data_IF_678480129886
#
_entry.id   IF_678480129886
#
_cell.length_a   1.000
_cell.length_b   1.000
_cell.length_c   1.000
_cell.angle_alpha   90.00
_cell.angle_beta   90.00
_cell.angle_gamma   90.00
#
_symmetry.space_group_name_H-M   'P 1'
#
loop_
_entity.id
_entity.type
_entity.pdbx_description
1 polymer ?
#
# COMPACT_ATOMS: atom_id res chain seq x y z
N UNK A 1 7.23 -14.00 -9.51
CA UNK A 1 7.67 -12.13 -10.39
C UNK A 1 8.73 -12.03 -9.35
N UNK A 2 10.15 -10.81 -9.95
CA UNK A 2 10.31 -10.10 -9.32
C UNK A 2 9.90 -9.01 -8.52
N UNK A 3 10.49 -9.27 -6.84
CA UNK A 3 9.74 -8.10 -5.84
C UNK A 3 9.87 -6.97 -6.37
N UNK A 4 8.97 -6.09 -6.00
CA UNK A 4 8.95 -4.57 -6.69
C UNK A 4 8.57 -3.52 -5.41
N UNK A 5 9.71 -2.37 -5.45
CA UNK A 5 9.12 -1.70 -4.18
C UNK A 5 8.43 -0.36 -5.07
N UNK A 6 7.32 -0.47 -5.15
CA UNK A 6 6.55 1.06 -5.25
C UNK A 6 6.58 2.28 -4.76
N UNK A 7 6.83 3.31 -5.38
CA UNK A 7 7.25 4.78 -4.97
C UNK A 7 6.95 5.28 -6.17
N UNK A 8 6.27 6.56 -5.66
CA UNK A 8 5.71 8.14 -5.64
C UNK A 8 4.51 8.49 -6.27
N UNK A 9 4.26 9.34 -5.63
CA UNK A 9 2.50 9.57 -5.36
C UNK A 9 1.92 8.96 -4.09
N UNK A 10 2.35 8.30 -3.34
CA UNK A 10 1.43 7.73 -2.25
C UNK A 10 1.20 8.74 -1.50
N UNK A 11 0.33 9.53 -1.16
CA UNK A 11 -0.75 10.27 -0.65
C UNK A 11 -1.50 9.85 0.72
N UNK A 12 -2.44 8.69 0.56
CA UNK A 12 -3.12 8.49 1.11
C UNK A 12 -2.98 6.92 1.46
N UNK A 13 -3.79 6.08 2.19
CA UNK A 13 -4.20 4.29 1.91
C UNK A 13 -4.84 3.79 0.63
N UNK A 14 -5.63 4.56 -0.27
CA UNK A 14 -5.91 3.84 -1.53
C UNK A 14 -5.34 4.53 -2.35
N UNK A 15 -3.74 4.84 -2.56
CA UNK A 15 -2.73 4.97 -3.44
C UNK A 15 -1.70 3.65 -2.67
N UNK A 16 -1.64 3.81 -1.69
CA UNK A 16 -0.87 2.65 -1.51
C UNK A 16 -1.80 0.64 -1.52
N UNK A 17 -2.80 0.71 -1.56
CA UNK A 17 -3.66 0.04 -1.93
C UNK A 17 -3.41 -0.42 -3.72
N UNK A 18 -3.40 0.62 -4.14
CA UNK A 18 -3.20 0.42 -5.69
C UNK A 18 -1.90 0.45 -6.13
N UNK A 19 -0.81 0.52 -5.58
CA UNK A 19 0.27 -0.09 -5.83
C UNK A 19 0.68 -1.54 -5.61
N UNK A 20 0.26 -1.95 -4.40
CA UNK A 20 0.07 -3.62 -4.17
C UNK A 20 -1.08 -4.35 -5.50
N UNK A 21 -2.06 -3.65 -5.54
CA UNK A 21 -2.69 -4.16 -6.37
C UNK A 21 -2.23 -4.58 -8.06
N UNK A 22 -1.39 -3.45 -8.33
CA UNK A 22 -0.55 -2.88 -9.99
C UNK A 22 0.82 -3.95 -9.60
N UNK A 23 1.42 -4.65 -8.57
CA UNK A 23 2.04 -5.86 -8.20
C UNK A 23 3.00 -5.47 -7.50
N UNK A 24 3.49 -4.39 -6.59
CA UNK A 24 4.27 -3.76 -5.89
C UNK A 24 4.44 -4.90 -4.62
N UNK A 25 5.28 -5.66 -4.04
CA UNK A 25 5.59 -6.29 -3.02
C UNK A 25 5.92 -5.54 -1.91
N UNK A 26 6.24 -4.14 -2.04
CA UNK A 26 6.30 -3.21 -0.61
C UNK A 26 6.24 -1.75 -1.14
N UNK A 27 6.17 -0.94 -0.59
CA UNK A 27 5.90 0.38 -1.04
C UNK A 27 6.78 1.65 -0.27
N UNK A 28 6.74 2.82 -0.69
CA UNK A 28 7.85 3.77 -0.34
C UNK A 28 6.98 5.35 -0.13
N UNK A 29 7.35 5.68 1.08
CA UNK A 29 6.37 7.01 1.16
C UNK A 29 7.59 8.04 1.64
N UNK A 30 7.93 9.35 0.49
CA UNK A 30 8.64 10.32 0.11
C UNK A 30 7.80 11.91 1.16
N UNK A 31 7.74 12.07 -0.31
CA UNK A 31 6.68 13.71 -0.41
C UNK A 31 5.83 14.30 0.38
N UNK A 32 5.01 13.19 0.25
CA UNK A 32 3.58 12.93 1.61
C UNK A 32 4.38 13.56 3.01
N UNK A 33 5.78 12.29 3.83
CA UNK A 33 5.98 12.66 4.92
C UNK A 33 6.19 14.34 5.31
N UNK A 34 6.52 15.00 4.33
CA UNK A 34 6.94 16.62 4.77
C UNK A 34 5.58 17.51 4.65
N UNK A 35 4.27 17.15 4.54
CA UNK A 35 3.12 17.40 4.61
C UNK A 35 2.48 17.46 5.83
N UNK A 36 2.55 15.85 5.94
CA UNK A 36 1.83 14.72 7.32
C UNK A 36 3.26 13.93 7.35
N UNK A 37 4.04 13.70 8.41
CA UNK A 37 4.41 13.36 9.11
C UNK A 37 3.85 11.96 9.48
N UNK A 38 2.38 11.91 10.09
CA UNK A 38 2.05 10.81 10.48
C UNK A 38 1.85 9.70 9.03
N UNK A 39 1.77 10.20 7.97
CA UNK A 39 0.82 9.57 6.71
C UNK A 39 1.95 7.96 7.17
N UNK A 40 2.64 7.59 6.82
CA UNK A 40 2.83 6.13 7.09
C UNK A 40 1.87 5.42 8.28
N UNK A 41 2.32 5.99 9.71
CA UNK A 41 1.17 5.26 10.62
C UNK A 41 -0.27 5.56 9.78
N UNK A 42 -0.69 6.14 9.39
CA UNK A 42 -1.81 6.42 9.14
C UNK A 42 -2.20 5.35 7.87
N UNK A 43 -1.37 5.49 6.82
CA UNK A 43 -1.45 4.30 5.96
C UNK A 43 -1.49 2.62 6.39
N UNK A 44 -0.27 2.70 7.57
CA UNK A 44 -0.40 0.97 7.87
C UNK A 44 -1.77 0.91 9.14
N UNK A 45 -1.85 1.68 9.64
CA UNK A 45 -3.19 0.94 10.30
C UNK A 45 -4.97 1.15 9.59
N UNK A 46 -4.30 1.97 8.23
CA UNK A 46 -5.45 1.93 7.44
C UNK A 46 -5.83 0.90 6.66
N UNK A 47 -4.16 0.51 5.85
CA UNK A 47 -3.83 -1.40 5.29
C UNK A 47 -4.44 -2.15 6.42
N UNK A 48 -4.16 -2.12 7.68
CA UNK A 48 -4.49 -3.30 8.94
C UNK A 48 -6.25 -3.29 8.76
N UNK A 49 -6.59 -2.24 8.88
CA UNK A 49 -8.29 -2.42 8.98
C UNK A 49 -8.96 -2.87 7.87
N UNK A 50 -8.42 -2.04 6.45
CA UNK A 50 -8.99 -2.76 5.27
C UNK A 50 -8.94 -4.21 4.96
N UNK A 51 -7.80 -5.35 5.36
CA UNK A 51 -6.88 -6.25 5.18
C UNK A 51 -8.70 -7.58 6.22
N UNK A 52 -8.73 -6.94 7.64
CA UNK A 52 -8.98 -7.31 8.26
C UNK A 52 -10.51 -7.18 8.02
N UNK A 53 -10.81 -6.08 7.09
CA UNK A 53 -12.41 -6.10 6.98
C UNK A 53 -12.98 -6.57 5.83
N UNK A 54 -11.70 -6.98 5.16
CA UNK A 54 -11.95 -8.60 3.76
C UNK A 54 -11.60 -9.67 3.99
N UNK A 55 -10.96 -10.00 5.54
CA UNK A 55 -11.10 -11.08 5.40
C UNK A 55 -9.48 -11.69 5.07
N UNK A 56 -8.65 -10.81 4.42
CA UNK A 56 -7.53 -10.88 4.01
C UNK A 56 -5.82 -10.87 5.05
N UNK A 57 -5.31 -12.03 4.74
CA UNK A 57 -3.83 -12.01 5.85
C UNK A 57 -2.94 -11.18 5.61
N UNK A 58 -2.89 -10.83 4.59
CA UNK A 58 -1.64 -10.06 4.10
C UNK A 58 -1.38 -9.63 3.17
N UNK A 59 -0.91 -8.63 2.98
CA UNK A 59 -1.02 -7.80 1.51
C UNK A 59 -0.63 -8.78 -0.13
N UNK A 60 0.20 -9.85 0.83
CA UNK A 60 0.88 -10.89 -0.53
C UNK A 60 -0.93 -11.40 -1.31
N UNK A 61 -2.19 -11.13 -0.46
CA UNK A 61 -2.93 -11.88 -1.79
C UNK A 61 -3.78 -10.97 -2.39
N UNK A 62 -3.44 -9.45 -2.34
CA UNK A 62 -3.78 -8.00 -3.11
C UNK A 62 -2.82 -8.09 -4.42
N UNK A 63 -1.62 -8.49 -3.89
CA UNK A 63 -0.07 -8.26 -5.01
C UNK A 63 -0.66 -8.33 -6.56
N UNK A 64 -0.79 -7.65 -7.45
CA UNK A 64 -1.12 -8.15 -8.73
C UNK A 64 -2.32 -8.29 -8.93
N UNK A 65 -3.49 -7.87 -7.61
CA UNK A 65 -4.82 -8.32 -8.20
C UNK A 65 -5.62 -7.80 -9.51
N UNK A 66 -4.96 -6.46 -10.46
CA UNK A 66 -5.48 -5.91 -11.34
C UNK A 66 -4.66 -5.86 -12.29
N UNK A 67 -4.18 -7.21 -12.40
CA UNK A 67 -3.22 -8.10 -13.62
C UNK A 67 -3.94 -9.35 -14.07
N UNK A 68 -4.89 -9.35 -12.86
CA UNK A 68 -5.89 -10.85 -13.56
C UNK A 68 -6.76 -10.90 -13.95
#
# INVERSE_FOLDING_TARGET
GVPIIGMGGIMCLEDALDFFEAGATAIAIGTATFANPKIMEEVILGLEKYLQGQGIKGTNEIVGAALK
#
